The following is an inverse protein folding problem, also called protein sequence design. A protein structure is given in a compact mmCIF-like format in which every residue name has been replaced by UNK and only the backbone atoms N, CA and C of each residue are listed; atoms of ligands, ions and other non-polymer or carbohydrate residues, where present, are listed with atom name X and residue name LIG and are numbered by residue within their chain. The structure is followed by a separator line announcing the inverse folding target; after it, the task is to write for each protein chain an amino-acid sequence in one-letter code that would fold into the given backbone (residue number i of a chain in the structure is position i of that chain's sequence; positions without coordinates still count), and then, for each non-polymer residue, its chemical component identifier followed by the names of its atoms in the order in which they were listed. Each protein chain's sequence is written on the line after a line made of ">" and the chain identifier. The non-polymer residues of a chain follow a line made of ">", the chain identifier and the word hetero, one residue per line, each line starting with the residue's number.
data_IF_293462041292
#
_entry.id   IF_293462041292
#
_cell.length_a   1.000
_cell.length_b   1.000
_cell.length_c   1.000
_cell.angle_alpha   90.00
_cell.angle_beta   90.00
_cell.angle_gamma   90.00
#
_symmetry.space_group_name_H-M   'P 1'
#
loop_
_entity.id
_entity.type
_entity.pdbx_description
1 polymer ?
#
# COMPACT_ATOMS: atom_id res chain seq x y z
N UNK A 1 -25.36 19.64 10.91
CA UNK A 1 -24.56 19.75 9.64
C UNK A 1 -24.21 18.65 9.27
N UNK A 2 -24.60 17.68 8.26
CA UNK A 2 -24.05 16.79 7.74
C UNK A 2 -23.04 16.49 6.97
N UNK A 3 -21.75 16.34 7.50
CA UNK A 3 -20.32 16.52 6.57
C UNK A 3 -20.49 14.98 6.48
N UNK A 4 -21.09 15.09 5.20
CA UNK A 4 -21.72 13.81 3.93
C UNK A 4 -19.64 14.19 3.07
N UNK A 5 -18.66 13.82 3.68
CA UNK A 5 -17.83 13.52 2.77
C UNK A 5 -17.86 12.66 1.01
N UNK A 6 -18.64 13.77 0.71
CA UNK A 6 -18.19 13.62 -1.26
C UNK A 6 -16.80 12.80 -1.48
N UNK A 7 -16.77 11.88 -1.81
CA UNK A 7 -15.71 10.43 -2.62
C UNK A 7 -15.88 11.06 -3.59
N UNK A 8 -15.07 11.61 -4.54
CA UNK A 8 -14.75 11.77 -5.22
C UNK A 8 -14.93 10.27 -6.06
N UNK A 9 -15.28 10.34 -7.78
CA UNK A 9 -15.03 8.96 -8.12
C UNK A 9 -13.66 8.18 -8.07
N UNK A 10 -12.64 9.18 -8.18
CA UNK A 10 -10.97 9.18 -8.29
C UNK A 10 -10.71 8.34 -6.64
N UNK A 11 -11.17 9.13 -5.95
CA UNK A 11 -10.99 8.46 -4.53
C UNK A 11 -11.59 7.08 -4.35
N UNK A 12 -13.07 6.82 -5.00
CA UNK A 12 -13.85 5.96 -4.68
C UNK A 12 -12.84 4.62 -5.74
N UNK A 13 -12.68 4.85 -6.56
CA UNK A 13 -11.77 4.16 -7.68
C UNK A 13 -10.17 3.32 -6.90
N UNK A 14 -9.42 4.25 -6.32
CA UNK A 14 -8.34 4.27 -5.47
C UNK A 14 -8.21 3.65 -4.30
N UNK A 15 -9.89 3.45 -3.79
CA UNK A 15 -10.40 2.67 -2.43
C UNK A 15 -10.47 1.00 -3.00
N UNK A 16 -11.43 1.34 -4.12
CA UNK A 16 -11.09 -0.42 -5.07
C UNK A 16 -10.18 -0.91 -5.63
N UNK A 17 -9.06 -0.42 -6.43
CA UNK A 17 -7.73 -0.58 -6.38
C UNK A 17 -7.07 -0.99 -5.28
N UNK A 18 -7.14 -0.67 -3.88
CA UNK A 18 -6.62 -0.82 -3.10
C UNK A 18 -6.84 -1.87 -2.21
N UNK A 19 -8.39 -2.46 -2.25
CA UNK A 19 -9.21 -3.81 -1.89
C UNK A 19 -9.30 -4.71 -3.03
N UNK A 20 -8.42 -4.87 -3.96
CA UNK A 20 -8.39 -5.59 -5.12
C UNK A 20 -7.22 -6.74 -4.52
N UNK A 21 -7.86 -8.17 -4.46
CA UNK A 21 -7.02 -9.27 -3.79
C UNK A 21 -5.64 -8.83 -4.89
N UNK A 22 -4.45 -9.53 -3.42
CA UNK A 22 -2.82 -9.53 -3.99
C UNK A 22 -2.53 -7.92 -4.22
N UNK A 23 -3.27 -6.72 -4.79
CA UNK A 23 -2.81 -5.70 -5.00
C UNK A 23 -1.73 -4.97 -4.29
N UNK A 24 -2.50 -4.56 -3.01
CA UNK A 24 -1.13 -4.23 -1.89
C UNK A 24 -0.27 -5.25 -1.61
N UNK A 25 -0.44 -6.53 -1.54
CA UNK A 25 0.71 -7.30 -1.26
C UNK A 25 1.81 -6.97 -2.45
N UNK A 26 1.31 -7.08 -3.65
CA UNK A 26 2.20 -6.90 -5.16
C UNK A 26 2.63 -5.63 -4.65
N UNK A 27 2.27 -5.00 -4.06
CA UNK A 27 3.04 -3.54 -4.07
C UNK A 27 3.89 -3.27 -2.93
N UNK A 28 3.70 -3.88 -1.84
CA UNK A 28 4.62 -4.10 -1.09
C UNK A 28 5.98 -5.35 -1.51
N UNK A 29 5.46 -6.19 -2.14
CA UNK A 29 6.84 -7.20 -2.98
C UNK A 29 7.74 -6.06 -3.72
N UNK A 30 6.90 -5.25 -4.50
CA UNK A 30 7.85 -3.94 -5.75
C UNK A 30 8.72 -3.22 -4.58
N UNK A 31 7.93 -2.98 -3.42
CA UNK A 31 8.75 -1.76 -2.23
C UNK A 31 9.96 -2.52 -2.07
N UNK A 32 10.02 -4.08 -1.65
CA UNK A 32 10.73 -4.97 -1.60
C UNK A 32 12.39 -5.16 -2.08
N UNK A 33 11.83 -5.46 -3.37
CA UNK A 33 12.89 -5.04 -4.85
C UNK A 33 13.28 -4.06 -5.35
N UNK A 34 12.64 -2.63 -4.69
CA UNK A 34 13.60 -1.42 -4.68
C UNK A 34 14.09 -0.91 -3.76
N UNK A 35 14.06 -1.54 -2.85
CA UNK A 35 14.87 -1.41 -1.07
C UNK A 35 15.86 -2.48 -1.44
N UNK A 36 15.47 -3.32 -2.32
CA UNK A 36 17.05 -4.31 -2.02
C UNK A 36 17.66 -4.16 -3.07
N UNK A 37 17.69 -3.12 -4.26
CA UNK A 37 18.39 -2.69 -5.54
C UNK A 37 18.90 -1.72 -4.47
N UNK A 38 18.67 -0.76 -3.87
CA UNK A 38 19.08 0.32 -3.35
C UNK A 38 20.28 0.17 -2.10
N UNK A 39 20.00 -1.19 -1.56
CA UNK A 39 21.16 -1.65 -0.84
C UNK A 39 21.89 -2.70 -1.74
N UNK A 40 21.88 -3.56 -2.23
CA UNK A 40 22.83 -3.86 -3.11
C UNK A 40 24.30 -2.71 -4.14
N UNK A 41 22.96 -2.11 -5.05
CA UNK A 41 23.32 -1.14 -6.03
C UNK A 41 24.50 -0.04 -5.32
N UNK A 42 25.57 -0.63 -5.06
CA UNK A 42 26.99 0.70 -5.01
C UNK A 42 26.67 2.34 -5.69
N UNK A 43 26.40 1.46 -7.09
CA UNK A 43 26.72 2.48 -8.62
C UNK A 43 25.54 3.50 -8.69
N UNK A 44 24.80 3.42 -7.28
CA UNK A 44 23.79 4.71 -7.33
C UNK A 44 24.70 6.25 -7.19
N UNK A 45 24.32 7.25 -7.61
CA UNK A 45 25.14 8.70 -7.95
C UNK A 45 24.23 9.57 -6.39
N UNK A 46 23.54 8.59 -5.80
CA UNK A 46 22.97 8.97 -4.12
C UNK A 46 24.07 9.21 -3.01
N UNK A 47 24.16 10.10 -2.42
CA UNK A 47 24.74 10.02 -0.76
C UNK A 47 24.45 9.54 -0.09
N UNK A 48 24.81 8.89 0.78
CA UNK A 48 24.47 7.90 1.93
C UNK A 48 23.56 8.23 2.56
N UNK A 49 23.22 9.92 3.27
CA UNK A 49 22.33 10.23 3.12
C UNK A 49 21.20 9.83 2.28
N UNK A 50 20.56 10.47 1.44
CA UNK A 50 19.71 10.61 0.32
C UNK A 50 19.26 8.82 0.31
N UNK A 51 20.15 7.76 0.16
CA UNK A 51 20.10 6.70 0.70
C UNK A 51 19.32 5.86 1.89
N UNK A 52 19.59 6.75 2.45
CA UNK A 52 18.85 6.59 3.92
C UNK A 52 17.48 7.18 4.11
N UNK A 53 17.41 8.37 3.69
CA UNK A 53 15.92 9.02 3.42
C UNK A 53 15.37 8.26 2.57
N UNK A 54 15.71 7.48 1.29
CA UNK A 54 14.79 6.63 0.48
C UNK A 54 14.12 5.63 1.13
N UNK A 55 15.48 4.88 1.54
CA UNK A 55 15.15 3.71 2.88
C UNK A 55 14.08 3.99 3.66
N UNK A 56 13.84 4.96 4.65
CA UNK A 56 13.50 5.57 5.29
C UNK A 56 12.18 5.74 5.00
N UNK A 57 11.89 6.50 3.90
CA UNK A 57 9.81 6.61 2.90
C UNK A 57 9.96 5.33 2.56
N UNK A 58 10.84 4.58 2.11
CA UNK A 58 9.69 3.14 0.99
C UNK A 58 9.40 2.22 2.70
N UNK A 59 10.08 2.19 3.81
CA UNK A 59 9.64 2.06 4.42
C UNK A 59 8.52 1.79 5.61
N UNK A 60 8.50 3.48 5.58
CA UNK A 60 7.03 4.14 5.94
C UNK A 60 5.90 3.89 5.47
N UNK A 61 5.92 3.86 3.62
CA UNK A 61 4.75 3.47 2.60
C UNK A 61 4.50 2.02 2.79
N UNK A 62 5.75 0.89 2.99
CA UNK A 62 5.05 -0.41 3.40
C UNK A 62 4.82 -0.48 4.61
N UNK A 63 4.47 0.67 5.78
CA UNK A 63 3.79 0.39 7.05
C UNK A 63 2.61 0.80 6.77
N UNK A 64 2.62 1.73 6.21
CA UNK A 64 1.27 2.47 5.49
C UNK A 64 0.36 2.14 5.31
N UNK A 65 0.68 0.71 3.71
CA UNK A 65 0.26 0.54 3.47
C UNK A 65 -0.64 -1.37 3.53
N UNK A 66 0.18 -1.93 4.94
CA UNK A 66 -0.04 -3.04 5.22
C UNK A 66 -1.56 -3.03 5.80
N UNK A 67 -2.09 -1.76 6.35
CA UNK A 67 -3.53 -1.97 6.66
C UNK A 67 -4.37 -2.53 5.83
N UNK A 68 -4.20 -2.12 4.42
CA UNK A 68 -5.01 -2.15 3.24
C UNK A 68 -5.12 -3.57 2.73
N UNK A 69 -4.05 -4.64 2.86
CA UNK A 69 -3.56 -5.68 2.57
C UNK A 69 -5.40 -6.46 2.91
N UNK A 70 -6.04 -6.40 1.96
CA UNK A 70 -6.83 -7.51 1.72
C UNK A 70 -6.46 -9.06 2.14
N UNK A 71 -6.42 -9.73 3.13
CA UNK A 71 -6.35 -11.57 3.49
C UNK A 71 -6.88 -11.76 2.80
N UNK A 72 -6.36 -13.14 2.23
CA UNK A 72 -7.74 -14.22 1.79
C UNK A 72 -8.74 -14.56 2.95
N UNK A 73 -9.03 -14.33 4.04
CA UNK A 73 -10.20 -14.07 4.69
C UNK A 73 -11.02 -13.42 4.25
N UNK A 74 -11.71 -13.52 3.00
CA UNK A 74 -12.75 -13.67 1.85
C UNK A 74 -13.68 -12.70 3.38
N UNK A 75 -13.81 -11.58 2.99
CA UNK A 75 -15.54 -10.72 3.48
C UNK A 75 -16.03 -11.37 3.09
N UNK A 76 -17.33 -12.44 3.13
CA UNK A 76 -18.14 -13.34 2.73
C UNK A 76 -18.96 -12.20 3.11
N UNK A 77 -19.79 -11.13 2.11
CA UNK A 77 -20.83 -10.29 2.25
C UNK A 77 -21.90 -11.92 1.82
N UNK A 78 -22.35 -12.31 3.57
CA UNK A 78 -23.94 -12.73 2.90
C UNK A 78 -25.05 -11.61 2.45
N UNK A 79 -25.51 -11.65 1.64
CA UNK A 79 -26.58 -10.74 1.36
C UNK A 79 -27.98 -10.47 2.16
N UNK A 80 -27.48 -10.34 3.27
CA UNK A 80 -28.15 -9.77 4.31
C UNK A 80 -27.41 -8.71 5.12
N UNK A 81 -26.42 -8.96 5.13
CA UNK A 81 -25.28 -7.53 5.66
C UNK A 81 -25.06 -7.64 6.96
N UNK A 82 -24.63 -8.68 7.88
CA UNK A 82 -24.81 -9.08 9.19
C UNK A 82 -23.08 -9.91 9.10
N UNK A 83 -21.74 -9.29 9.60
CA UNK A 83 -20.67 -9.87 9.82
C UNK A 83 -20.60 -10.84 10.30
N UNK A 84 -19.67 -12.11 9.95
CA UNK A 84 -19.37 -13.17 10.64
C UNK A 84 -18.04 -14.11 10.85
#
# INVERSE_FOLDING_TARGET
>A
MNNEIQLTPEILQAVKDLQREDYVPMLIRHLEEILDFFIENIHTDLSNDQKLEHIQILRSTQKSLRPFAVSERTIIFNEEGGES
#
